data_IF_075206972418
#
_entry.id   IF_075206972418
#
_cell.length_a   1.000
_cell.length_b   1.000
_cell.length_c   1.000
_cell.angle_alpha   90.00
_cell.angle_beta   90.00
_cell.angle_gamma   90.00
#
_symmetry.space_group_name_H-M   'P 1'
#
loop_
_entity.id
_entity.type
_entity.pdbx_description
1 polymer ?
#
# COMPACT_ATOMS: atom_id res chain seq x y z
N UNK A 1 24.44 24.97 10.13
CA UNK A 1 23.27 25.71 9.50
C UNK A 1 22.20 24.48 9.64
N UNK A 2 21.80 23.69 9.09
CA UNK A 2 21.50 22.60 9.27
C UNK A 2 21.83 21.28 10.82
N UNK A 3 21.39 20.42 11.25
CA UNK A 3 22.16 19.54 12.14
C UNK A 3 22.63 18.17 11.34
N UNK A 4 23.74 17.81 12.00
CA UNK A 4 24.62 16.93 11.53
C UNK A 4 23.83 15.62 10.70
N UNK A 5 22.44 15.13 11.15
CA UNK A 5 21.88 14.46 10.85
C UNK A 5 20.67 14.18 9.89
N UNK A 6 20.50 15.69 9.81
CA UNK A 6 19.16 16.16 8.44
C UNK A 6 20.05 16.59 7.66
N UNK A 7 21.38 16.65 7.90
CA UNK A 7 22.07 17.46 6.44
C UNK A 7 22.56 16.24 5.99
N UNK A 8 23.08 15.02 6.44
CA UNK A 8 23.32 13.51 6.12
C UNK A 8 22.24 13.19 5.33
N UNK A 9 20.79 13.14 6.06
CA UNK A 9 19.63 12.36 5.01
C UNK A 9 19.60 12.95 4.07
N UNK A 10 19.74 14.34 3.62
CA UNK A 10 19.68 14.78 2.50
C UNK A 10 20.26 14.77 1.89
N UNK A 11 22.36 14.82 2.12
CA UNK A 11 22.50 14.09 0.96
C UNK A 11 22.76 12.44 0.51
N UNK A 12 21.97 11.80 1.12
CA UNK A 12 21.56 10.62 0.71
C UNK A 12 20.49 10.64 -0.41
N UNK A 13 19.82 11.59 0.51
CA UNK A 13 18.52 11.64 -0.83
C UNK A 13 18.79 12.12 -2.27
N UNK A 14 19.50 12.88 -2.11
CA UNK A 14 20.44 13.66 -3.20
C UNK A 14 21.23 12.36 -4.25
N UNK A 15 21.39 11.48 -3.69
CA UNK A 15 22.36 10.42 -4.46
C UNK A 15 21.60 10.02 -5.45
N UNK A 16 20.21 9.98 -4.81
CA UNK A 16 19.40 9.48 -6.04
C UNK A 16 19.18 10.34 -7.30
N UNK A 17 19.89 12.17 -7.41
CA UNK A 17 19.52 12.47 -8.37
C UNK A 17 21.03 13.18 -8.72
N UNK A 18 21.82 12.36 -8.66
CA UNK A 18 23.42 12.61 -9.17
C UNK A 18 23.79 12.96 -10.36
N UNK A 19 22.97 12.44 -11.48
CA UNK A 19 22.98 13.74 -13.24
C UNK A 19 22.38 14.87 -12.91
N UNK A 20 22.43 15.13 -11.61
CA UNK A 20 21.71 16.83 -11.93
C UNK A 20 22.32 17.47 -11.48
N UNK A 21 22.65 18.52 -11.67
CA UNK A 21 23.25 20.34 -11.10
C UNK A 21 22.20 20.22 -9.69
N UNK A 22 22.63 20.85 -8.61
CA UNK A 22 21.88 21.41 -7.57
C UNK A 22 20.66 22.50 -8.09
N UNK A 23 21.65 23.32 -9.08
CA UNK A 23 20.38 24.02 -9.95
C UNK A 23 19.74 23.69 -10.88
N UNK A 24 19.78 22.82 -11.84
CA UNK A 24 18.74 21.80 -12.67
C UNK A 24 17.75 21.24 -11.87
N UNK A 25 18.10 20.63 -10.95
CA UNK A 25 17.27 19.36 -9.84
C UNK A 25 16.28 20.75 -9.15
N UNK A 26 16.59 22.08 -8.73
CA UNK A 26 15.74 23.11 -8.30
C UNK A 26 14.75 23.25 -9.11
N UNK A 27 15.30 23.75 -10.49
CA UNK A 27 15.01 24.37 -11.67
C UNK A 27 13.68 23.23 -12.45
N UNK A 28 14.03 21.91 -12.55
CA UNK A 28 13.15 20.82 -12.57
C UNK A 28 12.20 20.75 -11.53
N UNK A 29 11.93 21.07 -9.92
CA UNK A 29 11.13 20.80 -9.21
C UNK A 29 10.15 21.91 -9.41
N UNK A 30 10.80 23.71 -9.69
CA UNK A 30 10.10 24.32 -10.21
C UNK A 30 9.11 24.22 -11.19
N UNK A 31 9.31 23.56 -11.96
CA UNK A 31 8.95 23.39 -13.36
C UNK A 31 7.58 22.64 -14.06
N UNK A 32 7.58 21.69 -12.28
CA UNK A 32 7.19 20.36 -12.27
C UNK A 32 7.65 19.20 -13.21
N UNK A 33 8.80 18.91 -13.62
CA UNK A 33 9.57 18.29 -14.14
C UNK A 33 8.66 17.33 -16.05
N UNK A 34 8.91 19.24 -16.55
CA UNK A 34 8.52 18.69 -17.66
C UNK A 34 8.98 17.96 -18.73
N UNK A 35 10.16 17.75 -18.38
CA UNK A 35 10.94 16.34 -19.29
C UNK A 35 10.69 15.08 -18.89
N UNK A 36 9.98 15.09 -18.01
CA UNK A 36 9.83 13.47 -17.21
C UNK A 36 11.34 12.91 -17.04
N UNK A 37 12.07 13.93 -16.41
CA UNK A 37 13.71 13.47 -15.58
C UNK A 37 13.50 12.78 -14.35
N UNK A 38 12.43 12.67 -13.55
CA UNK A 38 12.07 12.38 -12.39
C UNK A 38 10.95 10.98 -12.30
N UNK A 39 11.75 9.68 -12.37
CA UNK A 39 11.03 8.51 -12.61
C UNK A 39 11.05 7.72 -11.92
N UNK A 40 10.20 6.57 -11.79
CA UNK A 40 10.46 5.10 -10.45
C UNK A 40 10.47 5.68 -9.23
N UNK A 41 11.34 5.10 -8.63
CA UNK A 41 11.70 5.29 -7.47
C UNK A 41 12.02 6.42 -6.57
N UNK A 42 12.75 7.60 -7.96
CA UNK A 42 13.50 8.59 -7.24
C UNK A 42 12.48 9.65 -6.70
N UNK A 43 11.13 9.56 -7.41
CA UNK A 43 10.09 10.32 -7.54
C UNK A 43 9.58 10.25 -5.66
N UNK A 44 10.00 9.32 -5.28
CA UNK A 44 9.83 8.81 -3.84
C UNK A 44 10.61 9.66 -2.59
N UNK A 45 12.09 9.78 -3.27
CA UNK A 45 12.56 10.46 -2.32
C UNK A 45 12.70 12.62 -2.94
N UNK A 46 11.83 12.77 -3.75
CA UNK A 46 11.96 14.20 -3.50
C UNK A 46 11.02 14.91 -2.29
N UNK A 47 10.11 14.52 -1.81
CA UNK A 47 9.77 14.67 -0.49
C UNK A 47 11.17 14.97 0.70
N UNK A 48 11.59 14.35 0.68
CA UNK A 48 13.06 14.32 1.74
C UNK A 48 14.00 15.12 1.59
N UNK A 49 13.70 16.31 0.46
CA UNK A 49 14.49 17.10 -0.29
C UNK A 49 13.81 18.51 0.31
N UNK A 50 12.72 18.43 0.87
CA UNK A 50 11.95 19.92 1.38
C UNK A 50 12.49 19.92 2.46
N UNK A 51 13.04 21.90 2.92
CA UNK A 51 13.04 22.33 4.11
C UNK A 51 12.06 22.80 5.19
N UNK A 52 12.36 22.88 6.24
CA UNK A 52 11.84 23.17 7.21
C UNK A 52 11.53 24.48 7.56
N UNK A 53 10.27 24.93 7.70
CA UNK A 53 10.42 26.70 7.89
C UNK A 53 11.29 27.23 8.71
N UNK A 54 12.01 26.26 9.90
CA UNK A 54 13.23 26.73 10.22
C UNK A 54 14.47 26.49 9.26
N UNK A 55 14.77 25.97 8.72
CA UNK A 55 15.53 25.58 7.65
C UNK A 55 16.24 26.99 6.31
N UNK A 56 14.04 26.94 6.12
CA UNK A 56 14.33 28.37 5.48
C UNK A 56 14.76 29.41 6.27
N UNK A 57 14.29 29.78 7.10
CA UNK A 57 14.54 30.84 7.54
C UNK A 57 16.03 31.24 7.88
N UNK A 58 16.97 29.87 8.14
CA UNK A 58 18.89 30.09 8.41
C UNK A 58 19.35 29.87 7.26
N UNK A 59 18.73 29.52 5.79
CA UNK A 59 19.34 29.50 4.52
C UNK A 59 19.54 31.32 4.25
N UNK A 60 18.27 31.37 4.27
CA UNK A 60 17.82 32.96 4.05
C UNK A 60 18.92 33.78 4.54
N UNK A 61 18.59 33.84 6.34
CA UNK A 61 19.57 34.41 6.57
C UNK A 61 20.99 34.45 6.90
N UNK A 62 21.60 33.44 6.10
CA UNK A 62 22.71 33.23 5.98
C UNK A 62 23.55 33.87 5.05
N UNK A 63 24.36 35.19 4.93
CA UNK A 63 25.54 35.86 4.34
C UNK A 63 26.55 35.91 4.34
N UNK A 64 27.49 34.47 4.68
CA UNK A 64 28.50 34.04 4.39
C UNK A 64 28.77 33.47 2.83
N UNK A 65 29.96 33.24 2.75
CA UNK A 65 30.36 32.43 1.87
C UNK A 65 29.34 31.66 1.43
N UNK A 66 28.96 30.44 0.26
CA UNK A 66 28.54 29.48 -0.62
C UNK A 66 29.77 28.12 0.27
N UNK A 67 30.91 28.50 -0.40
CA UNK A 67 32.11 27.66 -0.27
C UNK A 67 32.23 26.99 1.69
N UNK A 68 31.45 28.02 2.27
CA UNK A 68 31.21 27.32 3.37
C UNK A 68 30.42 26.54 3.74
N UNK A 69 29.50 26.33 3.13
CA UNK A 69 27.74 25.59 2.97
C UNK A 69 28.24 23.78 2.88
N UNK A 70 27.98 23.10 3.37
CA UNK A 70 27.90 21.38 3.30
C UNK A 70 26.83 21.53 1.74
N UNK A 71 27.09 20.16 1.42
CA UNK A 71 25.97 19.72 -0.24
C UNK A 71 24.47 19.97 0.57
N UNK A 72 24.28 19.62 1.46
CA UNK A 72 22.48 19.77 1.88
C UNK A 72 22.27 21.26 1.78
N UNK A 73 22.91 21.87 2.71
CA UNK A 73 22.57 23.87 2.55
C UNK A 73 22.75 24.68 0.87
N UNK A 74 23.92 23.94 0.52
CA UNK A 74 24.07 24.36 -1.01
C UNK A 74 22.80 24.17 -1.84
N UNK A 75 22.52 22.82 -1.73
CA UNK A 75 20.88 22.39 -2.35
C UNK A 75 19.49 23.33 -1.47
N UNK A 76 19.57 23.69 -0.57
CA UNK A 76 18.70 24.50 0.10
C UNK A 76 18.85 26.08 -0.42
N UNK A 77 20.06 26.43 -0.66
CA UNK A 77 20.25 28.04 -1.22
C UNK A 77 19.64 27.37 -2.47
N UNK A 78 19.29 26.92 -3.47
CA UNK A 78 18.54 26.47 -4.61
C UNK A 78 17.09 26.43 -4.60
N UNK A 79 16.66 26.08 -3.61
CA UNK A 79 15.52 25.78 -3.64
C UNK A 79 14.21 26.76 -2.89
N UNK A 80 14.94 27.36 -1.74
CA UNK A 80 14.15 28.35 -0.57
C UNK A 80 13.61 29.30 -1.17
N UNK A 81 13.81 29.35 -2.71
CA UNK A 81 13.43 30.66 -3.29
C UNK A 81 11.89 30.32 -3.91
N UNK A 82 11.88 28.98 -4.23
CA UNK A 82 10.62 28.27 -5.10
C UNK A 82 9.42 28.60 -4.45
N UNK A 83 8.65 29.44 -5.00
CA UNK A 83 7.18 29.75 -4.33
C UNK A 83 6.49 27.83 -4.27
N UNK A 84 6.06 28.07 -3.02
CA UNK A 84 4.52 26.74 -2.83
C UNK A 84 5.71 25.61 -3.22
N UNK A 85 6.91 25.21 -3.00
CA UNK A 85 7.75 24.16 -3.11
C UNK A 85 6.88 23.11 -2.57
N UNK A 86 6.41 23.00 -1.13
CA UNK A 86 5.56 21.62 -0.97
C UNK A 86 4.77 21.08 -1.90
N UNK A 87 4.31 22.46 -2.21
CA UNK A 87 2.55 21.85 -3.02
C UNK A 87 2.98 21.04 -4.57
N UNK A 88 4.02 21.67 -5.18
CA UNK A 88 4.70 21.10 -6.36
C UNK A 88 5.30 19.94 -5.70
N UNK A 89 6.18 19.63 -5.31
CA UNK A 89 6.61 18.48 -4.94
C UNK A 89 5.73 17.09 -4.88
N UNK A 90 4.64 17.72 -3.96
CA UNK A 90 3.09 17.13 -3.70
C UNK A 90 2.32 16.70 -5.20
N UNK A 91 2.23 17.73 -6.09
CA UNK A 91 1.44 17.58 -7.81
C UNK A 91 2.65 16.64 -8.27
N UNK A 92 4.03 16.86 -8.16
CA UNK A 92 4.99 15.67 -8.88
C UNK A 92 4.51 14.46 -8.54
N UNK A 93 5.03 14.24 -7.06
CA UNK A 93 4.36 13.04 -6.89
C UNK A 93 3.10 11.99 -7.18
N UNK A 94 2.00 12.86 -6.91
CA UNK A 94 0.87 12.41 -7.67
C UNK A 94 0.49 12.25 -9.19
N UNK A 95 1.33 13.29 -10.24
CA UNK A 95 1.77 12.85 -11.50
C UNK A 95 2.07 11.72 -11.57
N UNK A 96 3.07 11.41 -10.79
CA UNK A 96 4.03 9.95 -11.13
C UNK A 96 3.09 8.63 -10.82
N UNK A 97 2.60 8.81 -9.53
CA UNK A 97 2.06 8.08 -8.82
C UNK A 97 0.43 7.29 -9.19
N UNK A 98 0.10 8.36 -9.76
CA UNK A 98 -1.66 8.41 -10.06
C UNK A 98 -1.81 7.22 -10.55
N UNK A 99 -1.61 6.96 -12.22
CA UNK A 99 -1.94 5.34 -12.96
C UNK A 99 -1.50 4.25 -12.52
N UNK A 100 -0.65 4.19 -11.38
CA UNK A 100 -0.24 3.21 -11.05
C UNK A 100 -1.25 2.68 -9.83
N UNK A 101 -1.38 4.09 -9.21
CA UNK A 101 -2.62 3.66 -7.98
C UNK A 101 -4.13 3.18 -8.44
N UNK A 102 -4.27 4.13 -9.58
CA UNK A 102 -5.58 3.57 -10.08
C UNK A 102 -5.93 1.83 -10.92
N UNK A 103 -4.95 2.06 -11.15
CA UNK A 103 -4.39 0.15 -12.04
C UNK A 103 -4.36 -0.55 -10.52
N UNK A 104 -4.06 -0.64 -9.88
CA UNK A 104 -3.73 -1.26 -8.55
C UNK A 104 -5.51 -1.30 -7.93
N UNK A 105 -6.07 -0.04 -7.46
CA UNK A 105 -7.54 0.36 -7.29
C UNK A 105 -8.53 -0.62 -8.62
N UNK A 106 -7.71 -0.43 -9.57
CA UNK A 106 -8.75 -1.28 -10.60
C UNK A 106 -8.95 -2.94 -10.50
N UNK A 107 -7.43 -3.05 -10.48
CA UNK A 107 -7.38 -4.92 -10.01
C UNK A 107 -7.92 -4.97 -9.17
N UNK A 108 -8.03 -4.17 -8.04
CA UNK A 108 -8.90 -5.04 -6.86
C UNK A 108 -10.39 -4.87 -6.81
N UNK A 109 -11.24 -4.00 -7.44
CA UNK A 109 -12.18 -4.03 -7.27
C UNK A 109 -12.53 -5.38 -8.76
N UNK A 110 -12.11 -5.54 -9.76
CA UNK A 110 -12.11 -6.51 -10.59
C UNK A 110 -11.80 -7.57 -9.99
N UNK A 111 -10.88 -8.15 -9.11
CA UNK A 111 -10.92 -9.15 -8.43
C UNK A 111 -12.23 -9.84 -7.05
N UNK A 112 -12.73 -8.28 -6.30
CA UNK A 112 -13.53 -8.73 -5.57
C UNK A 112 -15.60 -8.87 -6.37
N UNK A 113 -15.42 -8.54 -7.81
CA UNK A 113 -16.26 -8.55 -8.52
C UNK A 113 -16.26 -10.01 -9.19
N UNK A 114 -15.33 -10.26 -9.47
CA UNK A 114 -15.47 -11.59 -9.85
C UNK A 114 -15.50 -12.92 -8.82
N UNK A 115 -14.92 -12.52 -7.91
CA UNK A 115 -15.09 -13.31 -6.43
C UNK A 115 -16.53 -13.41 -5.83
N UNK A 116 -17.52 -12.30 -6.13
CA UNK A 116 -18.57 -12.23 -5.73
C UNK A 116 -19.31 -12.54 -6.51
N UNK A 117 -18.97 -12.53 -8.07
CA UNK A 117 -19.53 -13.34 -9.00
C UNK A 117 -19.52 -14.58 -8.78
N UNK A 118 -18.43 -15.67 -8.67
CA UNK A 118 -17.86 -17.03 -8.52
C UNK A 118 -18.81 -17.17 -7.24
N UNK A 119 -18.63 -16.71 -6.29
CA UNK A 119 -19.43 -17.34 -4.36
C UNK A 119 -20.71 -17.23 -5.06
N UNK A 120 -21.45 -16.07 -5.76
CA UNK A 120 -23.26 -16.13 -5.35
C UNK A 120 -23.73 -16.99 -6.43
N UNK A 121 -22.74 -17.14 -7.46
CA UNK A 121 -23.40 -17.91 -8.92
C UNK A 121 -23.13 -19.58 -8.95
N UNK A 122 -22.22 -20.07 -7.81
CA UNK A 122 -22.07 -21.33 -7.85
C UNK A 122 -23.06 -22.27 -7.33
N UNK A 123 -24.05 -22.64 -7.68
CA UNK A 123 -25.03 -23.72 -7.81
C UNK A 123 -24.03 -24.82 -6.79
N UNK A 124 -22.82 -24.96 -6.74
CA UNK A 124 -21.77 -26.36 -6.04
C UNK A 124 -21.42 -25.67 -4.66
N UNK A 125 -21.08 -24.65 -4.59
CA UNK A 125 -21.20 -24.39 -3.47
C UNK A 125 -22.24 -24.08 -2.54
N UNK A 126 -23.76 -23.98 -3.05
CA UNK A 126 -24.88 -24.06 -2.58
C UNK A 126 -25.20 -25.09 -2.28
N UNK A 127 -24.80 -26.13 -2.88
CA UNK A 127 -25.62 -27.92 -2.52
C UNK A 127 -24.37 -28.01 -1.27
N UNK A 128 -23.06 -27.72 -1.22
CA UNK A 128 -22.00 -28.13 -0.27
C UNK A 128 -22.46 -27.38 1.08
N UNK A 129 -22.89 -25.88 1.07
CA UNK A 129 -23.66 -25.89 2.15
C UNK A 129 -24.96 -26.16 2.46
N UNK A 130 -25.78 -26.83 1.73
CA UNK A 130 -26.92 -27.53 2.69
C UNK A 130 -26.69 -28.89 2.98
N UNK A 131 -25.63 -29.28 2.19
CA UNK A 131 -25.31 -30.73 2.79
C UNK A 131 -24.54 -30.79 4.19
N UNK A 132 -23.71 -29.59 4.26
CA UNK A 132 -22.87 -29.23 5.46
C UNK A 132 -24.06 -28.86 6.07
N UNK A 133 -25.38 -28.29 6.29
CA UNK A 133 -26.09 -27.83 7.19
C UNK A 133 -27.48 -28.91 7.13
N UNK A 134 -27.16 -29.64 6.56
CA UNK A 134 -28.08 -30.93 6.87
C UNK A 134 -27.49 -31.68 7.73
N UNK A 135 -26.01 -32.35 7.06
CA UNK A 135 -25.67 -33.13 8.42
C UNK A 135 -24.97 -32.32 9.66
N UNK A 136 -24.99 -31.03 10.10
CA UNK A 136 -25.14 -30.22 11.25
C UNK A 136 -25.92 -30.29 11.68
N UNK A 137 -27.35 -30.65 11.70
CA UNK A 137 -28.43 -30.16 11.88
C UNK A 137 -28.97 -31.91 12.46
N UNK A 138 -28.13 -32.72 11.46
CA UNK A 138 -28.88 -34.34 12.37
C UNK A 138 -27.82 -34.59 13.46
N UNK A 139 -26.25 -34.25 13.16
CA UNK A 139 -25.34 -34.56 14.20
C UNK A 139 -25.76 -33.92 15.73
N UNK A 140 -26.44 -32.82 15.56
CA UNK A 140 -26.44 -32.00 16.87
C UNK A 140 -28.13 -31.84 17.08
N UNK A 141 -28.91 -33.11 16.82
CA UNK A 141 -30.46 -33.12 16.83
C UNK A 141 -30.47 -32.99 18.77
N UNK A 142 -31.56 -32.51 19.17
CA UNK A 142 -31.73 -32.43 20.42
C UNK A 142 -31.21 -30.88 20.63
N UNK A 143 -29.90 -30.84 20.56
CA UNK A 143 -29.40 -29.63 20.78
C UNK A 143 -29.52 -28.18 20.51
N UNK A 144 -28.87 -27.18 21.51
CA UNK A 144 -29.25 -25.85 20.95
C UNK A 144 -29.16 -25.28 19.33
N UNK A 145 -28.01 -26.16 19.34
CA UNK A 145 -27.44 -26.15 17.21
C UNK A 145 -28.06 -26.68 16.23
N UNK A 146 -29.39 -28.12 16.69
CA UNK A 146 -29.92 -28.67 16.04
C UNK A 146 -31.14 -28.09 15.19
N UNK A 147 -31.57 -28.68 13.86
CA UNK A 147 -33.33 -28.20 13.50
C UNK A 147 -32.66 -26.42 13.24
N UNK A 148 -31.91 -25.68 13.01
CA UNK A 148 -31.10 -24.78 12.65
C UNK A 148 -31.44 -24.36 10.97
N UNK A 149 -32.08 -23.20 10.79
CA UNK A 149 -32.18 -22.60 9.27
C UNK A 149 -30.75 -22.33 8.55
N UNK A 150 -29.62 -21.97 9.26
CA UNK A 150 -28.67 -21.45 8.58
C UNK A 150 -27.22 -21.25 9.86
N UNK A 151 -25.77 -21.53 8.99
CA UNK A 151 -24.89 -21.60 9.81
C UNK A 151 -23.62 -20.36 9.36
N UNK A 152 -22.45 -19.95 10.34
CA UNK A 152 -21.52 -19.07 9.68
C UNK A 152 -20.70 -19.87 9.42
N UNK A 153 -19.77 -19.00 8.32
CA UNK A 153 -19.14 -19.77 7.50
C UNK A 153 -17.87 -19.72 8.30
N UNK A 154 -17.38 -19.56 9.87
CA UNK A 154 -16.84 -19.50 10.77
C UNK A 154 -16.43 -21.41 11.42
N UNK A 155 -17.94 -21.61 10.66
CA UNK A 155 -17.80 -23.10 11.32
C UNK A 155 -17.41 -23.94 10.37
N UNK A 156 -16.96 -23.60 8.91
CA UNK A 156 -16.34 -24.84 8.11
C UNK A 156 -15.10 -25.27 8.36
N UNK A 157 -14.18 -24.36 9.08
CA UNK A 157 -13.60 -25.26 9.60
C UNK A 157 -13.14 -25.98 10.45
N UNK A 158 -14.72 -26.57 11.25
CA UNK A 158 -14.60 -27.73 12.24
C UNK A 158 -14.56 -28.67 11.61
N UNK A 159 -15.43 -28.87 10.26
CA UNK A 159 -15.54 -30.22 9.52
C UNK A 159 -14.67 -31.07 9.37
N UNK A 160 -12.89 -30.52 9.07
CA UNK A 160 -12.27 -31.41 9.48
C UNK A 160 -11.59 -31.53 10.42
N UNK A 161 -12.06 -31.36 11.72
CA UNK A 161 -11.80 -31.46 13.24
C UNK A 161 -12.98 -32.24 13.84
N UNK A 162 -14.26 -32.70 13.30
CA UNK A 162 -15.38 -33.70 14.02
C UNK A 162 -15.67 -34.91 13.22
N UNK A 163 -14.70 -35.81 13.87
CA UNK A 163 -14.23 -37.08 13.34
C UNK A 163 -15.65 -37.97 13.31
N UNK A 164 -15.71 -38.93 13.19
CA UNK A 164 -16.66 -39.73 12.64
C UNK A 164 -16.41 -41.01 14.03
N UNK A 165 -17.10 -42.03 14.74
CA UNK A 165 -16.55 -43.36 15.82
C UNK A 165 -15.34 -44.14 15.58
N UNK A 166 -14.72 -44.08 14.17
CA UNK A 166 -13.54 -44.68 14.11
C UNK A 166 -12.02 -43.81 14.34
N UNK A 167 -12.77 -42.86 14.62
CA UNK A 167 -11.01 -41.52 15.16
C UNK A 167 -10.23 -41.11 13.87
N UNK A 168 -10.87 -42.29 12.87
CA UNK A 168 -9.98 -40.75 11.21
C UNK A 168 -10.92 -40.15 10.71
N UNK A 169 -11.86 -40.52 10.08
CA UNK A 169 -12.93 -39.91 8.93
C UNK A 169 -13.00 -38.90 9.45
N UNK A 170 -13.39 -37.46 9.37
CA UNK A 170 -13.58 -36.27 9.20
C UNK A 170 -14.83 -36.17 9.16
N UNK A 171 -15.94 -34.87 9.31
CA UNK A 171 -17.26 -34.55 8.04
C UNK A 171 -16.35 -34.18 7.06
N UNK A 172 -15.84 -33.31 7.15
CA UNK A 172 -15.16 -33.29 5.32
C UNK A 172 -14.65 -34.04 4.60
N UNK A 173 -14.22 -35.27 5.31
CA UNK A 173 -14.42 -36.17 4.38
C UNK A 173 -15.17 -36.67 3.84
N UNK A 174 -15.70 -37.34 4.72
CA UNK A 174 -17.47 -37.84 4.54
C UNK A 174 -18.20 -36.98 2.93
N UNK A 175 -18.50 -35.63 3.64
CA UNK A 175 -18.45 -34.72 2.42
C UNK A 175 -17.92 -34.67 1.07
N UNK A 176 -16.27 -34.62 0.99
CA UNK A 176 -16.07 -34.87 -0.52
C UNK A 176 -16.21 -35.92 -0.92
N UNK A 177 -16.11 -37.55 -0.21
CA UNK A 177 -16.59 -38.65 -0.52
C UNK A 177 -17.77 -39.07 -1.37
N UNK A 178 -19.02 -38.15 -0.83
CA UNK A 178 -20.72 -37.76 -0.96
C UNK A 178 -20.95 -37.22 -2.07
N UNK A 179 -19.72 -35.69 -2.36
CA UNK A 179 -20.31 -34.93 -2.96
C UNK A 179 -19.65 -34.62 -4.70
N UNK A 180 -18.65 -36.06 -5.04
CA UNK A 180 -18.24 -35.96 -5.88
C UNK A 180 -18.91 -37.57 -6.77
#
# INVERSE_FOLDING_TARGET
>A
LLDLTRANNIAISLKAFNDFTFRSLAETINDLDPECKIVGERVQFIPNLLPTPKEILAIKKYNGDDDKLITAELFFRQIVSIKRIEDKVKVMKTMRTLEEHVEEARAGFNTLQEVCGQVLNSEKLIQVLEMVLNIGNLMNEGTLNGGVEAFKFESLPKLSQTKSFDGKTTVLDYIVETFI
#
